data_IF_241056621655
#
_entry.id   IF_241056621655
#
_cell.length_a   1.000
_cell.length_b   1.000
_cell.length_c   1.000
_cell.angle_alpha   90.00
_cell.angle_beta   90.00
_cell.angle_gamma   90.00
#
_symmetry.space_group_name_H-M   'P 1'
#
loop_
_entity.id
_entity.type
_entity.pdbx_description
1 polymer ?
#
# COMPACT_ATOMS: atom_id res chain seq x y z
N UNK A 1 -7.51 -3.03 -13.45
CA UNK A 1 -8.12 -1.98 -12.91
C UNK A 1 -7.97 -2.02 -11.14
N UNK A 2 -7.27 -1.49 -10.77
CA UNK A 2 -6.76 -1.46 -8.83
C UNK A 2 -7.71 -1.60 -8.17
N UNK A 3 -8.74 -1.75 -8.47
CA UNK A 3 -9.67 -1.69 -7.11
C UNK A 3 -10.67 -3.13 -7.21
N UNK A 4 -10.39 -4.03 -8.50
CA UNK A 4 -10.67 -5.33 -8.27
C UNK A 4 -9.24 -6.21 -7.46
N UNK A 5 -7.88 -5.97 -7.61
CA UNK A 5 -7.10 -6.37 -7.08
C UNK A 5 -6.94 -6.30 -5.66
N UNK A 6 -7.90 -4.73 -4.89
CA UNK A 6 -7.71 -4.59 -3.79
C UNK A 6 -8.79 -5.38 -2.92
N UNK A 7 -9.44 -5.06 -3.83
CA UNK A 7 -10.85 -6.39 -3.75
C UNK A 7 -10.67 -7.72 -3.05
N UNK A 8 -9.67 -8.60 -4.34
CA UNK A 8 -8.75 -9.64 -4.43
C UNK A 8 -8.29 -9.91 -2.98
N UNK A 9 -7.21 -8.97 -2.76
CA UNK A 9 -6.39 -9.39 -1.69
C UNK A 9 -7.43 -8.73 -0.23
N UNK A 10 -8.46 -8.13 -0.40
CA UNK A 10 -8.90 -8.22 1.06
C UNK A 10 -10.04 -9.35 1.05
N UNK A 11 -10.57 -9.75 0.38
CA UNK A 11 -11.03 -10.96 0.23
C UNK A 11 -10.01 -12.19 0.86
N UNK A 12 -8.86 -12.43 0.19
CA UNK A 12 -8.05 -13.72 1.01
C UNK A 12 -7.34 -13.30 2.07
N UNK A 13 -7.92 -11.74 2.60
CA UNK A 13 -7.16 -11.27 4.60
C UNK A 13 -5.70 -11.09 3.70
N UNK A 14 -5.37 -10.33 2.55
CA UNK A 14 -3.81 -10.31 2.82
C UNK A 14 -3.97 -8.90 3.22
N UNK A 15 -4.92 -7.85 3.09
CA UNK A 15 -5.11 -6.49 3.25
C UNK A 15 -6.63 -6.37 4.32
N UNK A 16 -6.72 -5.42 5.03
CA UNK A 16 -7.48 -5.27 5.53
C UNK A 16 -8.42 -3.03 4.83
N UNK A 17 -9.52 -3.39 5.08
CA UNK A 17 -9.44 -1.86 4.23
C UNK A 17 -10.39 -1.27 5.67
N UNK A 18 -10.14 0.17 5.46
CA UNK A 18 -11.41 1.13 6.21
C UNK A 18 -11.83 2.21 5.34
N UNK A 19 -12.91 2.28 5.78
CA UNK A 19 -13.88 3.81 5.62
C UNK A 19 -13.57 4.70 5.97
N UNK A 20 -13.29 5.97 5.27
CA UNK A 20 -13.10 7.22 5.75
C UNK A 20 -13.98 8.37 5.44
N UNK A 21 -15.71 8.46 5.36
CA UNK A 21 -16.05 9.68 4.39
C UNK A 21 -16.14 8.68 3.53
N UNK A 22 -16.33 9.54 2.11
CA UNK A 22 -15.80 8.65 0.91
C UNK A 22 -15.09 8.15 0.45
N UNK A 23 -13.85 7.68 1.40
CA UNK A 23 -12.74 7.36 1.01
C UNK A 23 -12.50 6.22 1.97
N UNK A 24 -11.87 5.09 0.42
CA UNK A 24 -11.66 3.72 1.29
C UNK A 24 -9.88 3.61 1.32
N UNK A 25 -9.51 3.32 2.45
CA UNK A 25 -7.76 3.16 2.87
C UNK A 25 -7.75 1.51 3.18
N UNK A 26 -6.59 1.28 2.43
CA UNK A 26 -5.84 0.03 2.56
C UNK A 26 -4.96 -0.20 3.38
N UNK A 27 -4.57 -1.27 3.87
CA UNK A 27 -3.31 -1.72 4.87
C UNK A 27 -3.04 -2.72 4.94
N UNK A 28 -2.14 -3.43 4.63
CA UNK A 28 -1.54 -4.49 5.08
C UNK A 28 -1.85 -5.83 6.13
N UNK A 29 -2.30 -6.38 6.29
CA UNK A 29 -3.32 -7.24 7.37
C UNK A 29 -2.04 -7.22 8.55
N UNK A 30 -2.58 -6.66 9.91
CA UNK A 30 -1.21 -6.35 10.45
C UNK A 30 -1.04 -7.77 11.22
N UNK A 31 -2.19 -9.14 11.30
CA UNK A 31 -2.09 -10.40 11.89
C UNK A 31 -1.62 -11.24 10.85
N UNK A 32 -1.57 -10.43 9.75
CA UNK A 32 -0.77 -11.79 8.52
C UNK A 32 0.72 -12.52 9.17
N UNK A 33 0.68 -13.59 8.57
CA UNK A 33 1.42 -14.61 8.93
C UNK A 33 3.04 -13.85 8.99
N UNK A 34 3.71 -14.36 9.38
CA UNK A 34 5.17 -13.97 9.24
C UNK A 34 5.65 -14.20 8.01
N UNK A 35 5.69 -15.55 7.36
CA UNK A 35 5.82 -15.76 6.13
C UNK A 35 5.44 -14.94 4.73
N UNK A 36 4.06 -14.80 4.87
CA UNK A 36 4.03 -13.80 4.35
C UNK A 36 4.03 -12.48 4.62
N UNK A 37 4.38 -11.62 5.03
CA UNK A 37 5.12 -10.61 5.54
C UNK A 37 6.41 -10.65 4.52
N UNK A 38 7.47 -11.63 5.19
CA UNK A 38 8.26 -11.83 4.36
C UNK A 38 8.22 -12.10 2.93
N UNK A 39 7.53 -12.32 2.06
CA UNK A 39 7.44 -12.13 0.61
C UNK A 39 7.16 -11.02 0.14
N UNK A 40 6.32 -10.10 0.61
CA UNK A 40 5.58 -8.88 0.61
C UNK A 40 6.60 -8.22 0.63
N UNK A 41 7.90 -7.92 2.07
CA UNK A 41 8.62 -7.09 1.86
C UNK A 41 10.30 -7.24 0.77
N UNK A 42 10.01 -9.27 0.34
CA UNK A 42 11.62 -9.20 -0.29
C UNK A 42 11.00 -8.62 -1.80
N UNK A 43 9.51 -8.87 -2.06
CA UNK A 43 9.32 -8.49 -3.37
C UNK A 43 9.07 -6.74 -3.77
N UNK A 44 8.75 -6.05 -2.82
CA UNK A 44 8.86 -4.99 -2.52
C UNK A 44 10.64 -4.44 -2.79
N UNK A 45 11.02 -4.52 -1.83
CA UNK A 45 12.76 -4.50 -1.86
C UNK A 45 12.72 -4.77 -3.40
N UNK A 46 12.46 -6.13 -4.03
CA UNK A 46 13.36 -6.52 -5.29
C UNK A 46 12.74 -5.42 -5.93
N UNK A 47 11.58 -4.59 -6.33
CA UNK A 47 11.12 -3.64 -7.64
C UNK A 47 11.71 -2.15 -6.75
N UNK A 48 11.92 -2.17 -5.58
CA UNK A 48 11.76 -0.33 -5.56
C UNK A 48 13.05 0.49 -6.16
N UNK A 49 13.77 0.13 -7.18
CA UNK A 49 14.30 0.86 -7.86
C UNK A 49 13.94 0.38 -9.73
N UNK A 50 12.91 0.03 -9.57
CA UNK A 50 12.42 -0.35 -10.83
C UNK A 50 11.71 0.87 -11.06
N UNK A 51 11.55 1.17 -12.55
CA UNK A 51 10.64 1.51 -13.27
C UNK A 51 9.17 0.73 -13.67
N UNK A 52 7.84 1.47 -13.28
CA UNK A 52 7.72 2.79 -12.27
C UNK A 52 7.58 3.44 -11.04
N UNK A 53 7.90 2.51 -10.16
CA UNK A 53 7.73 2.42 -8.89
C UNK A 53 9.47 3.26 -8.32
N UNK A 54 10.33 3.72 -8.81
CA UNK A 54 10.83 4.66 -8.63
C UNK A 54 10.57 5.77 -8.80
N UNK A 55 10.26 5.74 -9.74
CA UNK A 55 9.39 7.55 -10.91
C UNK A 55 8.08 7.53 -10.10
N UNK A 56 7.41 6.84 -9.21
CA UNK A 56 6.38 7.36 -9.16
C UNK A 56 6.55 7.46 -7.52
N UNK A 57 7.49 7.01 -7.01
CA UNK A 57 7.78 7.62 -5.53
C UNK A 57 8.60 8.81 -5.45
N UNK A 58 9.29 9.76 -6.80
CA UNK A 58 9.72 10.79 -7.05
C UNK A 58 8.80 11.45 -7.09
N UNK A 59 7.67 11.24 -7.86
CA UNK A 59 6.38 11.96 -7.94
C UNK A 59 5.46 12.30 -6.65
N UNK A 60 5.55 11.24 -5.82
CA UNK A 60 4.90 11.53 -4.48
C UNK A 60 5.78 12.19 -3.53
N UNK A 61 6.92 12.23 -3.71
CA UNK A 61 7.71 12.94 -2.71
C UNK A 61 7.74 14.29 -3.43
N UNK A 62 7.55 14.50 -4.63
CA UNK A 62 7.49 16.48 -5.05
C UNK A 62 6.04 16.86 -5.37
N UNK A 63 5.24 16.16 -4.36
CA UNK A 63 3.80 16.46 -4.08
C UNK A 63 3.44 17.39 -3.14
N UNK A 64 3.44 18.95 -3.40
CA UNK A 64 2.80 19.74 -2.35
C UNK A 64 1.90 19.68 -1.51
N UNK A 65 1.35 19.18 -1.66
CA UNK A 65 -0.55 18.60 -1.02
C UNK A 65 -0.52 17.11 -0.65
N UNK A 66 0.75 16.46 -0.05
CA UNK A 66 0.74 15.04 -0.01
C UNK A 66 -0.03 14.54 0.84
N UNK A 67 -1.03 14.17 0.88
CA UNK A 67 -2.08 13.36 2.15
C UNK A 67 -1.08 12.78 3.06
N UNK A 68 -1.14 13.13 4.39
CA UNK A 68 -0.38 11.57 5.51
C UNK A 68 1.33 12.45 5.35
N UNK A 69 1.60 13.63 5.34
CA UNK A 69 2.90 13.64 5.90
C UNK A 69 2.64 14.05 7.43
N UNK A 70 1.78 14.77 7.88
CA UNK A 70 1.78 14.79 9.47
C UNK A 70 0.64 13.37 9.67
N UNK A 71 1.42 12.49 10.01
CA UNK A 71 0.50 11.20 11.23
C UNK A 71 -0.29 12.19 12.03
N UNK A 72 -1.35 12.06 12.12
CA UNK A 72 -2.00 11.95 13.35
C UNK A 72 -1.49 12.00 14.25
N UNK A 73 -1.16 12.68 15.42
CA UNK A 73 -1.15 13.05 16.56
C UNK A 73 -2.19 12.18 17.46
#
# INVERSE_FOLDING_TARGET
MISRHLGLLRETGLVQSRRDGQWMYYRIHPQLDAWAKKVLKETARANEQRSPYVDDLSALQAMQNRPGASCCA
#
